data_IF_652606446440
#
_entry.id   IF_652606446440
#
_cell.length_a   1.000
_cell.length_b   1.000
_cell.length_c   1.000
_cell.angle_alpha   90.00
_cell.angle_beta   90.00
_cell.angle_gamma   90.00
#
_symmetry.space_group_name_H-M   'P 1'
#
loop_
_entity.id
_entity.type
_entity.pdbx_description
1 polymer ?
#
# COMPACT_ATOMS: atom_id res chain seq x y z
N UNK A 1 -33.39 -5.82 -22.20
CA UNK A 1 -32.43 -4.92 -22.70
C UNK A 1 -30.98 -5.27 -22.04
N UNK A 2 -30.29 -5.97 -22.55
CA UNK A 2 -29.23 -6.99 -21.51
C UNK A 2 -27.35 -5.48 -21.93
N UNK A 3 -26.97 -5.83 -20.60
CA UNK A 3 -26.14 -4.92 -20.44
C UNK A 3 -24.83 -6.37 -20.04
N UNK A 4 -24.22 -6.74 -21.24
CA UNK A 4 -22.95 -7.02 -21.30
C UNK A 4 -22.01 -6.36 -20.58
N UNK A 5 -21.50 -6.86 -19.42
CA UNK A 5 -20.41 -6.09 -18.71
C UNK A 5 -19.24 -7.36 -19.29
N UNK A 6 -18.20 -7.10 -19.78
CA UNK A 6 -17.09 -7.68 -19.93
C UNK A 6 -16.51 -8.40 -18.86
N UNK A 7 -16.03 -9.42 -19.14
CA UNK A 7 -14.88 -10.06 -17.97
C UNK A 7 -13.40 -9.69 -18.20
N UNK A 8 -13.13 -9.05 -17.35
CA UNK A 8 -11.53 -9.06 -17.46
C UNK A 8 -10.93 -10.30 -16.27
N UNK A 9 -9.97 -10.57 -16.45
CA UNK A 9 -9.11 -11.54 -16.14
C UNK A 9 -7.37 -10.93 -15.29
N UNK A 10 -6.95 -11.59 -14.63
CA UNK A 10 -5.27 -11.13 -14.11
C UNK A 10 -4.57 -12.40 -14.03
N UNK A 11 -2.81 -12.11 -14.52
CA UNK A 11 -2.26 -13.62 -13.67
C UNK A 11 -1.09 -12.53 -12.93
N UNK A 12 -0.64 -13.03 -12.29
CA UNK A 12 0.87 -12.70 -11.93
C UNK A 12 2.02 -14.27 -11.37
N UNK A 13 3.48 -14.01 -11.62
CA UNK A 13 4.01 -14.98 -11.22
C UNK A 13 5.42 -14.53 -10.15
N UNK A 14 5.89 -15.47 -10.12
CA UNK A 14 6.94 -15.28 -9.16
C UNK A 14 8.51 -14.96 -9.89
N UNK A 15 9.36 -14.19 -9.84
CA UNK A 15 10.69 -14.13 -9.64
C UNK A 15 11.80 -13.87 -8.64
N UNK A 16 12.57 -15.28 -8.44
CA UNK A 16 13.74 -15.17 -7.74
C UNK A 16 15.10 -15.11 -8.99
N UNK A 17 15.59 -14.05 -8.35
CA UNK A 17 17.45 -14.48 -9.13
C UNK A 17 18.41 -15.06 -8.05
N UNK A 18 18.16 -15.85 -7.65
CA UNK A 18 19.59 -16.70 -7.18
C UNK A 18 20.63 -15.87 -7.25
N UNK A 19 21.98 -15.24 -6.61
CA UNK A 19 22.63 -15.44 -7.07
C UNK A 19 23.61 -16.53 -5.76
N UNK A 20 24.47 -17.33 -6.51
CA UNK A 20 25.09 -18.55 -5.63
C UNK A 20 24.39 -19.87 -4.97
N UNK A 21 24.29 -20.80 -6.14
CA UNK A 21 24.37 -22.39 -5.55
C UNK A 21 23.36 -22.80 -4.73
N UNK A 22 22.17 -23.56 -5.15
CA UNK A 22 20.93 -24.51 -4.72
C UNK A 22 21.02 -24.24 -3.17
N UNK A 23 19.70 -23.00 -3.01
CA UNK A 23 19.14 -23.19 -1.79
C UNK A 23 17.55 -22.94 -2.03
N UNK A 24 16.86 -23.87 -2.02
CA UNK A 24 15.35 -23.54 -2.31
C UNK A 24 14.69 -22.35 -0.86
N UNK A 25 14.16 -21.18 -1.47
CA UNK A 25 13.27 -21.24 -0.48
C UNK A 25 11.71 -20.92 -1.13
N UNK A 26 10.81 -21.24 -0.12
CA UNK A 26 9.67 -21.12 -0.84
C UNK A 26 8.48 -19.96 -0.58
N UNK A 27 7.77 -19.90 -1.16
CA UNK A 27 6.86 -19.11 -1.22
C UNK A 27 5.22 -20.29 -1.33
N UNK A 28 4.28 -19.66 -0.32
CA UNK A 28 3.12 -20.52 -0.14
C UNK A 28 2.44 -19.40 -0.82
N UNK A 29 1.81 -19.68 -1.95
CA UNK A 29 0.47 -19.22 -2.86
C UNK A 29 -0.99 -19.23 -2.50
N UNK A 30 -2.00 -18.62 -2.34
CA UNK A 30 -3.22 -18.50 -1.64
C UNK A 30 -4.25 -18.44 -3.18
N UNK A 31 -5.14 -19.17 -2.77
CA UNK A 31 -6.43 -19.16 -4.02
C UNK A 31 -7.58 -18.33 -3.26
N UNK A 32 -8.16 -17.37 -3.57
CA UNK A 32 -9.59 -16.92 -3.67
C UNK A 32 -10.28 -17.31 -4.99
N UNK A 33 -11.44 -17.83 -4.90
CA UNK A 33 -12.47 -18.36 -5.78
C UNK A 33 -13.81 -17.56 -5.44
N UNK A 34 -14.35 -16.59 -6.36
CA UNK A 34 -15.53 -16.52 -6.48
C UNK A 34 -16.53 -17.20 -7.27
N UNK A 35 -17.25 -18.14 -6.65
CA UNK A 35 -18.78 -18.63 -7.32
C UNK A 35 -19.75 -18.58 -6.64
N UNK A 36 -20.83 -18.16 -7.48
CA UNK A 36 -22.35 -18.42 -7.12
C UNK A 36 -22.57 -19.18 -8.11
N UNK A 37 -22.55 -20.55 -8.48
CA UNK A 37 -23.30 -21.82 -9.05
C UNK A 37 -22.77 -23.05 -8.66
N UNK A 38 -23.43 -24.00 -8.10
CA UNK A 38 -23.74 -25.31 -7.99
C UNK A 38 -24.96 -25.50 -8.73
N UNK A 39 -24.20 -26.72 -10.07
CA UNK A 39 -24.91 -27.75 -10.48
C UNK A 39 -24.95 -27.50 -12.46
N UNK A 40 -24.02 -28.51 -12.73
CA UNK A 40 -23.71 -29.16 -13.81
C UNK A 40 -23.24 -28.64 -15.02
N UNK A 41 -21.89 -27.99 -15.39
CA UNK A 41 -21.02 -28.28 -16.45
C UNK A 41 -20.08 -28.42 -16.42
N UNK A 42 -18.97 -28.97 -16.54
CA UNK A 42 -17.85 -29.05 -16.43
C UNK A 42 -17.11 -27.86 -17.36
N UNK A 43 -16.23 -26.97 -17.91
CA UNK A 43 -15.34 -26.37 -17.17
C UNK A 43 -15.14 -24.74 -17.52
N UNK A 44 -13.96 -24.75 -17.05
CA UNK A 44 -13.00 -22.94 -16.39
C UNK A 44 -13.14 -22.21 -15.06
N UNK A 45 -12.42 -23.18 -13.95
CA UNK A 45 -12.16 -22.93 -12.40
C UNK A 45 -11.15 -21.09 -12.84
N UNK A 46 -11.70 -20.18 -11.77
CA UNK A 46 -11.12 -19.17 -11.62
C UNK A 46 -10.46 -19.27 -10.17
N UNK A 47 -9.61 -18.54 -10.22
CA UNK A 47 -8.26 -18.80 -8.68
C UNK A 47 -7.87 -17.55 -8.26
N UNK A 48 -7.77 -16.67 -7.54
CA UNK A 48 -6.71 -16.03 -6.82
C UNK A 48 -6.06 -16.13 -6.06
N UNK A 49 -4.47 -15.83 -6.68
CA UNK A 49 -3.19 -15.99 -6.12
C UNK A 49 -3.12 -14.86 -5.19
N UNK A 50 -1.88 -14.44 -3.87
CA UNK A 50 -1.23 -13.50 -3.77
C UNK A 50 -0.04 -14.13 -2.78
N UNK A 51 0.96 -13.31 -3.56
CA UNK A 51 1.93 -13.29 -2.82
C UNK A 51 2.89 -12.25 -2.01
N UNK A 52 3.78 -12.88 -1.23
CA UNK A 52 4.61 -11.76 -0.24
C UNK A 52 6.32 -11.92 -0.79
N UNK A 53 6.38 -10.97 -0.23
CA UNK A 53 8.28 -11.33 -0.69
C UNK A 53 8.85 -11.02 1.16
N UNK A 54 9.76 -12.10 0.79
CA UNK A 54 10.48 -12.80 2.40
C UNK A 54 11.98 -12.36 2.27
N UNK A 55 12.96 -11.96 2.69
CA UNK A 55 14.11 -12.12 2.80
C UNK A 55 14.35 -12.73 4.12
N UNK A 56 15.58 -13.76 3.69
CA UNK A 56 16.12 -14.83 4.91
C UNK A 56 17.51 -14.36 5.09
N UNK A 57 17.94 -14.13 6.95
CA UNK A 57 19.39 -13.61 7.20
C UNK A 57 19.88 -14.75 7.38
N UNK A 58 21.12 -15.28 6.39
CA UNK A 58 22.09 -16.61 6.72
C UNK A 58 22.50 -17.36 7.65
N UNK A 59 22.08 -18.49 7.94
CA UNK A 59 23.06 -19.26 8.92
C UNK A 59 23.21 -20.51 7.87
N UNK A 60 24.37 -20.61 8.21
CA UNK A 60 24.98 -22.52 7.44
C UNK A 60 24.71 -23.63 8.24
N UNK A 61 23.44 -24.19 7.67
CA UNK A 61 23.85 -25.74 8.41
C UNK A 61 23.35 -26.63 7.15
N UNK A 62 23.61 -27.87 7.01
CA UNK A 62 23.85 -29.12 5.87
C UNK A 62 22.47 -29.71 5.87
N UNK A 63 21.94 -29.81 4.45
CA UNK A 63 21.43 -31.22 4.01
C UNK A 63 20.74 -32.29 5.09
N UNK A 64 18.94 -31.85 5.12
CA UNK A 64 18.37 -32.47 4.34
C UNK A 64 17.14 -32.15 3.60
N UNK A 65 16.89 -33.06 2.34
CA UNK A 65 16.13 -32.08 1.58
C UNK A 65 14.53 -32.73 1.94
N UNK A 66 14.05 -31.77 2.58
CA UNK A 66 12.29 -31.94 2.42
C UNK A 66 11.89 -30.94 1.69
N UNK A 67 11.30 -31.79 0.32
CA UNK A 67 10.45 -30.83 -0.31
C UNK A 67 8.94 -31.04 -0.12
N UNK A 68 9.47 -29.13 1.01
CA UNK A 68 7.68 -28.88 1.13
C UNK A 68 6.94 -28.43 0.34
N UNK A 69 6.05 -29.15 -0.02
CA UNK A 69 4.95 -28.53 -0.97
C UNK A 69 4.76 -27.25 -1.19
N UNK A 70 4.75 -26.03 -2.24
CA UNK A 70 4.10 -25.37 -2.30
C UNK A 70 2.44 -25.57 -2.56
N UNK A 71 2.01 -26.01 -1.77
CA UNK A 71 -0.05 -26.25 -1.63
C UNK A 71 -0.29 -24.73 -1.64
N UNK A 72 -1.00 -24.71 -2.84
CA UNK A 72 -1.64 -23.72 -2.57
C UNK A 72 -2.91 -24.00 -1.51
N UNK A 73 -3.57 -23.05 -0.93
CA UNK A 73 -4.62 -23.49 0.58
C UNK A 73 -5.88 -22.12 0.09
N UNK A 74 -7.16 -22.55 0.34
CA UNK A 74 -8.41 -21.83 0.61
C UNK A 74 -8.34 -21.30 2.13
N UNK A 75 -8.20 -20.02 2.02
CA UNK A 75 -8.36 -19.46 3.69
C UNK A 75 -10.03 -19.21 3.66
N UNK A 76 -10.63 -18.94 2.41
CA UNK A 76 -12.42 -18.95 2.29
C UNK A 76 -13.02 -19.03 1.38
N UNK A 77 -13.80 -19.51 0.82
CA UNK A 77 -15.20 -19.13 -0.26
C UNK A 77 -15.70 -18.67 -0.21
N UNK A 78 -16.66 -17.32 -1.13
CA UNK A 78 -18.06 -17.23 -0.79
C UNK A 78 -18.74 -17.79 -0.13
N UNK A 79 -19.93 -17.38 0.61
CA UNK A 79 -20.89 -18.20 0.60
C UNK A 79 -20.57 -19.46 2.15
N UNK A 80 -19.11 -19.23 2.38
CA UNK A 80 -19.05 -19.83 3.90
C UNK A 80 -19.32 -19.76 4.64
N UNK A 81 -19.23 -20.49 5.72
CA UNK A 81 -20.03 -19.70 7.01
C UNK A 81 -19.49 -18.82 7.71
N UNK A 82 -18.67 -17.69 7.78
CA UNK A 82 -17.90 -17.46 9.13
C UNK A 82 -17.49 -17.67 10.08
N UNK A 83 -16.38 -17.90 10.70
CA UNK A 83 -16.35 -17.92 12.58
C UNK A 83 -16.64 -16.75 13.10
N UNK A 84 -16.88 -17.10 14.36
CA UNK A 84 -17.56 -16.04 14.95
C UNK A 84 -18.44 -15.27 14.97
N UNK A 85 -19.54 -15.53 13.92
CA UNK A 85 -20.74 -14.66 13.49
C UNK A 85 -22.17 -15.64 13.77
N UNK A 86 -23.58 -15.24 14.04
CA UNK A 86 -24.02 -16.10 14.30
C UNK A 86 -24.50 -17.03 13.69
N UNK A 87 -25.10 -18.18 13.63
CA UNK A 87 -25.70 -19.21 12.76
C UNK A 87 -26.58 -18.58 11.55
N UNK A 88 -26.30 -18.94 10.27
CA UNK A 88 -27.18 -18.26 9.23
C UNK A 88 -26.69 -16.94 8.92
N UNK A 89 -25.61 -17.03 8.68
CA UNK A 89 -24.62 -15.86 8.42
C UNK A 89 -23.87 -16.55 6.96
N UNK A 90 -23.42 -15.59 6.18
CA UNK A 90 -22.44 -16.00 4.95
C UNK A 90 -21.65 -14.85 4.36
N UNK A 91 -20.62 -15.25 4.30
CA UNK A 91 -19.88 -13.71 3.49
C UNK A 91 -20.33 -13.98 2.05
N UNK A 92 -20.89 -12.80 1.78
CA UNK A 92 -21.20 -11.96 0.56
C UNK A 92 -20.24 -11.45 -0.56
N UNK A 93 -19.13 -10.89 -0.32
CA UNK A 93 -17.82 -10.45 -0.56
C UNK A 93 -16.51 -10.60 -0.41
N UNK A 94 -15.61 -11.15 -1.09
CA UNK A 94 -14.38 -11.10 -0.43
C UNK A 94 -13.38 -10.35 -1.91
N UNK A 95 -13.14 -8.72 -1.18
CA UNK A 95 -12.52 -7.78 -1.72
C UNK A 95 -10.87 -8.55 -1.94
N UNK A 96 -9.86 -7.89 -2.02
CA UNK A 96 -8.32 -8.27 -2.25
C UNK A 96 -7.76 -8.09 -0.31
N UNK A 97 -7.18 -8.99 -0.31
CA UNK A 97 -7.03 -9.43 1.03
C UNK A 97 -5.47 -8.78 1.48
N UNK A 98 -5.05 -8.65 2.34
CA UNK A 98 -4.08 -8.36 2.66
C UNK A 98 -3.48 -10.13 3.16
N UNK A 99 -1.65 -9.95 2.72
CA UNK A 99 -1.04 -10.83 2.81
C UNK A 99 -0.03 -10.34 3.69
N UNK A 100 0.62 -11.35 4.58
CA UNK A 100 2.79 -11.49 4.84
C UNK A 100 3.39 -12.99 4.28
N UNK A 101 4.66 -12.54 4.73
CA UNK A 101 5.43 -13.34 3.71
C UNK A 101 5.29 -14.49 4.36
N UNK A 102 4.79 -14.52 5.60
CA UNK A 102 4.49 -16.19 5.82
C UNK A 102 2.86 -16.85 5.17
N UNK A 103 2.52 -16.12 4.87
CA UNK A 103 1.16 -16.50 3.69
C UNK A 103 -0.15 -16.42 5.30
N UNK A 104 0.14 -15.57 5.86
CA UNK A 104 -0.87 -15.30 6.63
C UNK A 104 -1.94 -14.31 6.13
N UNK A 105 -3.12 -14.15 6.59
CA UNK A 105 -4.52 -13.56 5.59
C UNK A 105 -4.95 -13.08 6.31
N UNK A 106 -5.36 -11.42 6.17
CA UNK A 106 -6.53 -10.65 6.86
C UNK A 106 -7.20 -9.90 5.02
N UNK A 107 -8.69 -9.99 5.43
CA UNK A 107 -9.79 -9.61 4.88
C UNK A 107 -11.05 -8.78 5.91
N UNK A 108 -11.30 -7.95 4.35
CA UNK A 108 -12.75 -7.89 4.54
C UNK A 108 -13.95 -8.46 3.93
N UNK A 109 -14.92 -8.15 4.63
CA UNK A 109 -16.32 -9.04 4.04
C UNK A 109 -18.05 -8.33 4.52
N UNK A 110 -18.26 -8.41 3.32
CA UNK A 110 -19.76 -8.00 3.13
C UNK A 110 -20.42 -9.26 3.92
N UNK A 111 -21.56 -9.15 5.20
CA UNK A 111 -22.03 -10.21 5.48
C UNK A 111 -23.54 -10.20 4.96
N UNK A 112 -24.21 -11.64 4.97
CA UNK A 112 -25.45 -11.79 4.31
C UNK A 112 -26.25 -12.83 5.40
N UNK A 113 -27.54 -12.12 5.48
CA UNK A 113 -28.48 -13.53 6.38
C UNK A 113 -29.50 -13.46 5.95
N UNK A 114 -30.43 -14.97 5.95
CA UNK A 114 -31.58 -15.51 5.76
C UNK A 114 -32.33 -15.65 6.77
N UNK A 115 -34.01 -15.48 6.90
CA UNK A 115 -34.94 -16.17 7.57
C UNK A 115 -35.49 -17.69 7.17
N UNK A 116 -34.92 -18.68 7.53
CA UNK A 116 -35.40 -20.12 7.22
C UNK A 116 -34.33 -20.98 7.08
N UNK A 117 -34.48 -22.00 6.55
CA UNK A 117 -33.72 -23.55 6.36
C UNK A 117 -34.15 -23.83 4.75
N UNK A 118 -33.12 -23.73 3.89
CA UNK A 118 -33.47 -23.93 2.87
C UNK A 118 -32.02 -23.14 1.61
N UNK A 119 -31.52 -23.40 0.64
CA UNK A 119 -31.03 -22.67 -0.32
C UNK A 119 -31.46 -21.39 -0.56
N UNK A 120 -30.06 -19.89 -0.43
CA UNK A 120 -30.02 -18.80 -0.59
C UNK A 120 -31.40 -18.26 -1.48
N UNK A 121 -32.34 -17.81 -1.62
CA UNK A 121 -33.06 -17.09 -2.40
C UNK A 121 -33.08 -15.55 -2.20
N UNK A 122 -32.60 -15.18 -3.50
CA UNK A 122 -31.82 -13.76 -3.72
C UNK A 122 -32.71 -12.86 -2.78
N UNK A 123 -34.64 -13.02 -2.91
CA UNK A 123 -35.43 -12.11 -2.37
C UNK A 123 -35.76 -12.19 -1.26
N UNK A 124 -34.89 -12.32 -0.14
CA UNK A 124 -34.84 -12.91 1.13
C UNK A 124 -33.59 -12.73 2.04
N UNK A 125 -32.90 -12.07 1.22
CA UNK A 125 -31.30 -12.05 1.56
C UNK A 125 -30.71 -10.72 2.23
N UNK A 126 -30.95 -10.75 3.59
CA UNK A 126 -30.62 -8.94 4.28
C UNK A 126 -29.17 -9.19 4.32
N UNK A 127 -28.93 -7.81 4.14
CA UNK A 127 -27.61 -6.97 4.38
C UNK A 127 -26.98 -7.74 6.59
N UNK A 128 -26.71 -8.57 6.59
CA UNK A 128 -26.33 -8.84 8.55
C UNK A 128 -24.94 -7.49 8.67
N UNK A 129 -24.57 -6.91 8.12
CA UNK A 129 -22.96 -6.17 8.52
C UNK A 129 -21.77 -6.35 7.51
N UNK A 130 -21.16 -5.78 8.55
CA UNK A 130 -19.48 -6.08 7.35
C UNK A 130 -18.43 -6.53 8.82
N UNK A 131 -17.27 -7.42 8.23
CA UNK A 131 -16.15 -7.70 9.18
C UNK A 131 -15.28 -7.51 8.69
N UNK A 132 -14.07 -7.73 9.76
CA UNK A 132 -12.67 -8.33 9.33
C UNK A 132 -12.10 -9.65 9.92
N UNK A 133 -11.70 -10.44 8.99
CA UNK A 133 -10.99 -11.60 9.82
C UNK A 133 -9.50 -11.60 8.98
N UNK A 134 -8.82 -12.02 10.11
CA UNK A 134 -7.50 -12.32 9.93
C UNK A 134 -7.43 -14.00 10.49
N UNK A 135 -5.96 -14.75 9.74
CA UNK A 135 -5.12 -15.52 10.68
C UNK A 135 -4.34 -15.18 11.79
N UNK A 136 -4.72 -15.97 12.87
CA UNK A 136 -3.86 -15.95 13.97
C UNK A 136 -3.15 -17.57 14.11
N UNK A 137 -1.72 -17.60 14.12
CA UNK A 137 -1.57 -19.05 14.29
C UNK A 137 -2.40 -20.25 12.77
N UNK A 138 -2.22 -19.73 11.97
CA UNK A 138 -3.06 -20.70 10.98
C UNK A 138 -4.44 -20.81 10.97
N UNK A 139 -5.10 -20.39 12.04
CA UNK A 139 -6.44 -20.15 12.03
C UNK A 139 -7.02 -18.95 11.91
N UNK A 140 -8.14 -19.16 10.80
CA UNK A 140 -9.27 -17.89 10.74
C UNK A 140 -9.92 -17.77 11.48
N UNK A 141 -9.93 -16.07 11.86
CA UNK A 141 -10.60 -15.79 13.17
C UNK A 141 -11.33 -14.87 13.39
N UNK A 142 -12.52 -14.06 13.76
CA UNK A 142 -12.89 -12.86 13.76
C UNK A 142 -12.15 -11.90 14.35
N UNK A 143 -11.73 -10.43 13.53
CA UNK A 143 -11.28 -9.42 14.57
C UNK A 143 -12.28 -8.44 14.75
N UNK A 144 -13.30 -8.39 14.13
CA UNK A 144 -14.30 -6.73 14.25
C UNK A 144 -15.42 -7.25 13.44
N UNK A 145 -16.57 -6.91 13.98
CA UNK A 145 -17.65 -6.92 12.79
C UNK A 145 -18.79 -5.62 13.45
N UNK A 146 -19.52 -5.69 12.72
CA UNK A 146 -19.99 -4.35 12.69
C UNK A 146 -21.60 -4.50 13.74
N UNK A 147 -21.77 -3.62 14.91
CA UNK A 147 -22.83 -4.20 16.00
C UNK A 147 -21.37 -4.63 17.14
N UNK A 148 -20.17 -4.93 16.87
CA UNK A 148 -19.59 -4.86 18.64
C UNK A 148 -19.19 -3.93 19.19
N UNK A 149 -19.13 -4.48 20.29
CA UNK A 149 -18.27 -2.87 21.03
C UNK A 149 -17.22 -2.74 20.40
N UNK A 150 -16.79 -0.91 20.80
CA UNK A 150 -15.33 -0.46 20.32
C UNK A 150 -14.34 -0.33 21.36
N UNK A 151 -13.25 -1.18 21.71
CA UNK A 151 -12.21 -1.62 22.31
C UNK A 151 -12.19 0.25 22.82
N UNK A 152 -11.91 0.85 23.91
CA UNK A 152 -11.48 2.12 24.19
C UNK A 152 -12.61 3.31 24.28
N UNK A 153 -14.20 3.12 23.16
CA UNK A 153 -15.28 4.22 23.63
C UNK A 153 -16.55 3.16 24.37
N UNK A 154 -16.79 3.94 25.03
CA UNK A 154 -17.61 3.37 25.76
C UNK A 154 -19.30 3.45 25.02
N UNK A 155 -20.02 2.51 24.93
CA UNK A 155 -22.12 2.91 24.59
C UNK A 155 -21.36 2.87 23.05
N UNK A 156 -20.07 3.02 22.29
CA UNK A 156 -20.16 2.80 20.89
C UNK A 156 -20.14 1.17 20.00
N UNK A 157 -20.63 1.40 18.95
CA UNK A 157 -20.44 0.21 18.04
C UNK A 157 -20.21 0.44 16.70
N UNK A 158 -19.17 -0.91 16.31
CA UNK A 158 -18.98 -0.80 14.90
C UNK A 158 -19.74 -0.33 13.97
N UNK A 159 -19.78 0.05 13.23
CA UNK A 159 -20.64 0.26 11.63
C UNK A 159 -19.69 -0.08 10.67
N UNK A 160 -18.68 -0.10 10.16
CA UNK A 160 -18.16 -0.49 9.21
C UNK A 160 -16.58 0.25 8.86
N UNK A 161 -15.91 -0.42 8.10
CA UNK A 161 -14.40 -1.25 8.04
C UNK A 161 -13.90 -0.58 7.10
N UNK A 162 -12.34 0.25 6.75
CA UNK A 162 -11.47 -0.10 5.69
C UNK A 162 -11.49 -1.57 5.23
N UNK A 163 -10.28 -1.57 3.77
CA UNK A 163 -9.85 -3.21 3.77
C UNK A 163 -8.52 -3.21 5.52
N UNK A 164 -8.26 -4.51 5.78
CA UNK A 164 -7.26 -4.31 6.84
C UNK A 164 -5.76 -4.17 5.81
N UNK A 165 -4.95 -3.64 6.77
CA UNK A 165 -3.70 -4.26 7.02
C UNK A 165 -2.92 -5.42 7.61
N UNK A 166 -1.35 -5.91 7.18
CA UNK A 166 -1.22 -7.76 7.87
C UNK A 166 0.25 -7.06 8.00
N UNK A 167 0.76 -7.08 8.77
CA UNK A 167 2.08 -7.26 9.07
C UNK A 167 2.90 -7.91 9.05
N UNK A 168 4.64 -8.65 8.78
CA UNK A 168 5.12 -9.46 9.07
C UNK A 168 4.88 -10.35 10.68
N UNK A 169 4.49 -9.95 11.44
CA UNK A 169 4.72 -9.96 12.56
C UNK A 169 2.99 -10.56 12.94
N UNK A 170 2.39 -10.57 12.14
CA UNK A 170 0.93 -11.11 12.12
C UNK A 170 -0.14 -9.93 12.95
N UNK A 171 0.22 -8.69 13.11
CA UNK A 171 -0.89 -8.27 13.06
C UNK A 171 -1.54 -7.46 12.52
N UNK A 172 -3.15 -7.18 12.78
CA UNK A 172 -3.81 -6.88 11.74
C UNK A 172 -4.22 -5.26 12.37
N UNK A 173 -3.98 -4.28 11.15
CA UNK A 173 -4.60 -3.31 11.27
C UNK A 173 -5.79 -2.31 10.41
N UNK A 174 -6.76 -1.60 10.85
CA UNK A 174 -7.53 -1.36 10.09
C UNK A 174 -8.37 0.01 10.17
N UNK A 175 -8.79 0.63 9.93
CA UNK A 175 -9.72 1.87 10.17
C UNK A 175 -11.16 1.62 10.20
N UNK A 176 -12.00 1.97 11.20
CA UNK A 176 -13.25 1.38 11.16
C UNK A 176 -14.04 3.23 11.77
N UNK A 177 -15.32 2.90 10.98
CA UNK A 177 -16.50 3.59 11.50
C UNK A 177 -17.20 3.54 12.66
N UNK A 178 -18.00 4.11 13.82
CA UNK A 178 -18.30 3.39 14.60
C UNK A 178 -20.12 4.71 15.04
N UNK A 179 -20.71 4.15 15.61
CA UNK A 179 -21.53 4.76 16.28
C UNK A 179 -22.19 4.42 17.67
N UNK A 180 -22.32 5.67 18.15
CA UNK A 180 -22.93 5.57 19.85
C UNK A 180 -24.35 5.87 20.25
N UNK A 181 -24.75 4.71 20.77
CA UNK A 181 -26.42 5.05 21.08
C UNK A 181 -27.22 5.93 21.89
N UNK A 182 -26.20 6.84 22.50
CA UNK A 182 -26.44 7.79 23.27
C UNK A 182 -26.13 9.26 22.43
N UNK A 183 -25.66 9.29 21.21
CA UNK A 183 -25.72 10.57 20.50
C UNK A 183 -24.59 11.57 21.19
N UNK A 184 -23.82 11.25 22.20
CA UNK A 184 -22.44 11.87 23.26
C UNK A 184 -21.63 12.72 21.93
N UNK A 185 -20.94 11.74 21.26
CA UNK A 185 -20.24 12.11 20.17
C UNK A 185 -20.73 12.72 18.86
N UNK A 186 -19.95 13.72 18.22
CA UNK A 186 -19.92 14.48 17.33
C UNK A 186 -19.87 13.76 15.92
N UNK A 187 -20.10 14.09 15.12
CA UNK A 187 -19.97 13.12 13.85
C UNK A 187 -18.32 13.14 12.84
N UNK A 188 -18.03 14.09 13.82
CA UNK A 188 -16.30 13.88 14.03
C UNK A 188 -15.18 12.83 14.37
N UNK A 189 -15.97 12.45 15.39
CA UNK A 189 -15.61 11.47 15.90
C UNK A 189 -15.88 10.41 16.34
N UNK A 190 -16.88 10.08 15.09
CA UNK A 190 -16.93 8.29 14.79
C UNK A 190 -16.00 7.95 14.15
N UNK A 191 -14.87 7.48 13.98
CA UNK A 191 -13.85 6.56 13.74
C UNK A 191 -12.71 6.79 14.73
N UNK A 192 -12.09 5.76 14.11
CA UNK A 192 -10.58 5.15 14.57
C UNK A 192 -9.84 4.40 13.93
N UNK A 193 -8.53 4.20 14.01
CA UNK A 193 -7.48 3.09 13.35
C UNK A 193 -7.63 2.26 14.87
N UNK A 194 -7.53 0.63 14.74
CA UNK A 194 -7.50 -0.27 15.18
C UNK A 194 -7.13 -1.47 14.83
N UNK A 195 -6.26 -2.13 15.83
CA UNK A 195 -5.14 -2.83 15.82
C UNK A 195 -5.23 -3.81 16.49
N UNK A 196 -5.14 -5.40 15.90
CA UNK A 196 -5.28 -6.32 16.78
C UNK A 196 -3.72 -7.19 16.67
N UNK A 197 -3.50 -7.31 17.62
CA UNK A 197 -2.22 -8.09 18.33
C UNK A 197 -2.53 -9.73 18.93
N UNK A 198 -2.11 -11.02 18.20
CA UNK A 198 -2.97 -11.79 18.79
C UNK A 198 -4.43 -11.90 19.41
N UNK A 199 -4.43 -11.85 20.31
CA UNK A 199 -6.12 -11.99 20.58
C UNK A 199 -6.52 -10.79 21.11
N UNK A 200 -5.97 -9.41 21.15
CA UNK A 200 -6.00 -7.91 21.54
C UNK A 200 -6.49 -7.48 20.83
N UNK A 201 -7.59 -6.85 20.93
CA UNK A 201 -8.07 -5.76 19.68
C UNK A 201 -7.86 -4.34 20.62
N UNK A 202 -7.19 -3.53 19.99
CA UNK A 202 -7.16 -2.13 20.33
C UNK A 202 -7.28 -0.83 19.75
N UNK A 203 -7.72 0.43 19.89
CA UNK A 203 -7.95 1.43 19.41
C UNK A 203 -6.44 2.26 19.79
N UNK A 204 -5.85 2.44 18.46
CA UNK A 204 -4.44 3.13 18.30
C UNK A 204 -4.94 4.46 18.34
N UNK A 205 -5.83 5.05 17.35
CA UNK A 205 -6.02 6.62 17.74
C UNK A 205 -7.74 7.17 17.18
N UNK A 206 -7.61 7.72 17.55
CA UNK A 206 -9.79 7.98 17.61
C UNK A 206 -9.51 9.05 16.90
N UNK A 207 -10.43 9.65 16.20
CA UNK A 207 -11.12 11.24 15.26
C UNK A 207 -11.62 11.73 16.72
N UNK A 208 -11.14 12.86 16.64
CA UNK A 208 -11.39 14.03 17.97
C UNK A 208 -9.96 13.66 18.96
N UNK A 209 -9.06 12.78 18.72
CA UNK A 209 -8.21 13.12 19.67
C UNK A 209 -7.35 14.30 19.35
N UNK A 210 -6.87 15.28 20.46
CA UNK A 210 -6.13 16.66 20.69
C UNK A 210 -4.84 16.26 19.71
N UNK A 211 -4.70 17.37 18.54
CA UNK A 211 -3.63 17.22 17.41
C UNK A 211 -2.33 18.14 18.38
N UNK A 212 -1.80 17.40 19.13
CA UNK A 212 -0.48 17.72 19.79
C UNK A 212 0.78 17.95 18.95
N UNK A 213 1.51 18.88 19.75
CA UNK A 213 2.99 19.16 18.99
C UNK A 213 2.55 20.24 17.62
N UNK A 214 1.37 20.54 17.34
CA UNK A 214 0.81 21.40 16.29
C UNK A 214 0.88 22.84 16.98
N UNK A 215 0.87 24.32 16.17
CA UNK A 215 0.83 25.66 16.62
C UNK A 215 -0.80 25.97 16.37
N UNK A 216 -1.84 24.95 16.62
CA UNK A 216 -3.05 25.19 16.11
C UNK A 216 -3.88 24.32 17.23
N UNK A 217 -4.72 24.36 17.72
CA UNK A 217 -6.05 23.90 19.11
C UNK A 217 -6.66 23.04 17.76
N UNK A 218 -6.41 21.92 16.97
CA UNK A 218 -7.05 20.96 16.11
C UNK A 218 -7.49 19.99 16.67
N UNK A 219 -8.05 19.20 16.36
CA UNK A 219 -8.87 17.96 16.32
C UNK A 219 -8.14 16.81 15.36
N UNK A 220 -7.77 15.17 15.23
CA UNK A 220 -7.18 15.01 14.49
C UNK A 220 -8.86 14.60 13.44
N UNK A 221 -8.84 15.07 12.35
CA UNK A 221 -9.78 14.73 11.36
C UNK A 221 -9.84 13.08 11.63
N UNK A 222 -11.52 12.82 11.28
CA UNK A 222 -12.26 11.53 11.08
C UNK A 222 -11.05 10.70 10.20
N UNK A 223 -11.01 9.32 10.06
CA UNK A 223 -10.87 8.51 9.41
C UNK A 223 -11.57 7.72 8.59
N UNK A 224 -11.91 8.30 6.93
CA UNK A 224 -13.31 8.13 6.51
C UNK A 224 -13.13 6.84 6.48
N UNK A 225 -13.74 5.50 5.70
CA UNK A 225 -13.97 4.75 6.06
C UNK A 225 -14.27 3.98 3.94
N UNK A 226 -13.08 4.01 3.48
CA UNK A 226 -12.76 3.55 2.20
C UNK A 226 -11.45 3.11 2.04
N UNK A 227 -11.27 2.93 0.42
CA UNK A 227 -10.07 2.39 -0.01
C UNK A 227 -8.99 2.56 0.80
N UNK A 228 -8.76 3.20 1.16
CA UNK A 228 -7.19 3.40 2.16
C UNK A 228 -7.02 2.47 3.16
N UNK A 229 -6.12 1.68 3.36
CA UNK A 229 -6.00 0.99 4.40
C UNK A 229 -4.75 1.67 5.21
N UNK A 230 -4.61 1.53 6.66
CA UNK A 230 -4.10 2.48 7.45
C UNK A 230 -2.29 1.72 7.04
N UNK A 231 -1.68 2.71 7.15
CA UNK A 231 0.16 2.04 7.09
C UNK A 231 0.14 1.72 8.42
N UNK A 232 0.97 0.72 8.72
CA UNK A 232 1.15 0.18 9.76
C UNK A 232 2.32 -1.03 9.41
N UNK A 233 3.21 -0.56 10.50
CA UNK A 233 4.58 -1.13 10.68
C UNK A 233 5.04 -2.76 11.61
N UNK A 234 6.11 -3.44 11.58
CA UNK A 234 6.07 -5.09 12.74
C UNK A 234 6.09 -4.48 13.80
N UNK A 235 6.31 -3.16 14.60
CA UNK A 235 6.36 -2.64 15.82
C UNK A 235 4.68 -2.67 16.24
N UNK A 236 4.04 -2.35 15.03
CA UNK A 236 2.25 -1.60 15.40
C UNK A 236 2.73 -0.45 15.32
N UNK A 237 3.31 0.94 14.96
CA UNK A 237 2.94 1.70 14.35
C UNK A 237 2.51 2.18 13.72
N UNK A 238 1.48 2.90 13.10
CA UNK A 238 1.19 3.69 12.25
C UNK A 238 1.48 4.92 11.70
N UNK A 239 1.10 4.69 10.60
CA UNK A 239 1.55 6.74 9.83
C UNK A 239 0.19 6.60 8.95
N UNK A 240 -0.43 8.13 9.38
CA UNK A 240 -1.59 8.49 8.47
C UNK A 240 -1.68 9.81 8.21
N UNK A 241 -2.18 10.12 7.13
CA UNK A 241 -2.60 11.60 6.99
C UNK A 241 -4.03 11.56 7.64
N UNK A 242 -3.86 12.80 8.16
CA UNK A 242 -5.10 13.74 9.00
C UNK A 242 -5.42 14.94 8.32
N UNK A 243 -6.50 15.75 8.04
CA UNK A 243 -7.05 16.97 7.89
C UNK A 243 -6.83 17.66 9.93
N UNK A 244 -7.21 18.96 10.02
CA UNK A 244 -7.74 18.81 11.49
C UNK A 244 -9.18 19.92 11.72
N UNK A 245 -10.08 19.63 12.59
CA UNK A 245 -11.16 20.48 12.63
C UNK A 245 -10.99 21.05 13.99
N UNK A 246 -11.34 22.69 14.40
CA UNK A 246 -11.28 23.04 15.54
C UNK A 246 -12.45 22.83 16.83
N UNK A 247 -12.21 23.59 17.88
CA UNK A 247 -13.60 23.29 18.72
C UNK A 247 -14.71 23.78 18.52
N UNK A 248 -14.97 24.25 17.44
CA UNK A 248 -16.45 24.51 16.60
C UNK A 248 -16.66 22.79 15.76
N UNK A 249 -16.20 22.37 15.77
CA UNK A 249 -16.31 21.34 14.51
C UNK A 249 -16.37 21.94 12.92
N UNK A 250 -15.56 22.93 12.60
CA UNK A 250 -15.12 23.69 11.51
C UNK A 250 -13.57 23.13 11.10
N UNK A 251 -13.72 22.35 10.30
CA UNK A 251 -12.75 22.32 8.78
C UNK A 251 -12.01 23.55 9.39
N UNK A 252 -10.48 23.62 10.13
CA UNK A 252 -9.53 23.86 9.29
C UNK A 252 -9.17 23.80 8.53
N UNK A 253 -9.05 24.66 7.65
CA UNK A 253 -8.71 24.66 6.14
C UNK A 253 -7.26 24.45 5.98
N UNK A 254 -6.17 24.58 6.70
CA UNK A 254 -5.09 24.06 7.10
C UNK A 254 -4.74 24.06 8.20
N UNK A 255 -4.16 22.63 8.85
CA UNK A 255 -3.10 22.02 8.08
C UNK A 255 -3.91 20.60 7.37
N UNK A 256 -3.64 20.27 6.50
CA UNK A 256 -3.34 19.20 6.15
C UNK A 256 -1.77 18.54 7.37
N UNK A 257 -1.91 17.10 7.61
CA UNK A 257 -0.80 16.64 8.19
C UNK A 257 -0.49 15.40 8.23
N UNK A 258 0.20 15.11 8.67
CA UNK A 258 1.14 13.52 8.21
C UNK A 258 1.46 13.12 10.30
N UNK A 259 1.23 11.84 10.93
CA UNK A 259 1.50 11.78 11.96
C UNK A 259 1.79 10.40 12.10
N UNK A 260 2.40 9.94 13.10
CA UNK A 260 2.21 8.82 13.72
C UNK A 260 1.32 8.40 15.15
N UNK A 261 1.27 7.23 15.02
CA UNK A 261 0.73 6.80 16.47
C UNK A 261 0.67 5.39 16.74
N UNK A 262 1.14 5.14 18.25
CA UNK A 262 1.08 3.50 18.68
C UNK A 262 -0.18 3.34 19.44
N UNK A 263 -0.21 4.43 20.15
CA UNK A 263 -1.10 3.85 21.67
C UNK A 263 -2.52 5.61 21.73
N UNK A 264 -2.74 5.77 21.27
CA UNK A 264 -3.41 6.97 21.29
C UNK A 264 -3.11 8.20 21.73
N UNK A 265 -1.97 8.18 21.24
CA UNK A 265 -1.15 9.56 21.53
C UNK A 265 -0.73 9.75 20.21
N UNK A 266 -1.12 10.39 19.32
CA UNK A 266 -0.25 11.57 17.83
C UNK A 266 1.05 11.98 17.78
N UNK A 267 1.91 11.52 17.14
CA UNK A 267 3.04 12.44 17.06
C UNK A 267 3.16 13.32 15.53
N UNK A 268 3.39 14.56 15.85
CA UNK A 268 3.83 14.68 13.88
C UNK A 268 4.65 15.00 13.66
N UNK A 269 4.66 14.58 12.45
CA UNK A 269 5.74 13.88 11.50
C UNK A 269 6.34 15.22 10.46
N UNK A 270 4.86 15.30 9.84
CA UNK A 270 4.53 17.28 8.81
C UNK A 270 3.14 17.41 9.05
N UNK A 271 3.27 18.68 9.05
CA UNK A 271 1.83 19.42 9.02
C UNK A 271 2.35 20.97 8.59
N UNK A 272 1.59 21.31 7.90
CA UNK A 272 1.00 22.68 6.97
C UNK A 272 1.54 23.81 7.96
N UNK A 273 2.61 24.97 7.94
CA UNK A 273 3.24 26.03 8.18
C UNK A 273 4.41 25.05 9.40
N UNK A 274 4.78 23.93 8.98
CA UNK A 274 6.17 23.76 9.59
C UNK A 274 7.07 23.93 9.27
N UNK A 275 8.22 24.15 9.55
CA UNK A 275 9.20 24.40 8.98
C UNK A 275 9.87 23.16 7.86
N UNK A 276 10.82 22.72 6.76
CA UNK A 276 11.20 22.15 6.16
C UNK A 276 12.33 22.06 6.18
N UNK A 277 12.87 20.13 6.57
CA UNK A 277 14.27 20.25 6.22
C UNK A 277 14.53 20.86 4.96
N UNK A 278 16.11 20.76 4.83
CA UNK A 278 16.95 20.56 3.53
C UNK A 278 16.38 21.75 2.89
N UNK A 279 15.43 22.85 3.09
CA UNK A 279 15.19 23.98 2.31
C UNK A 279 15.73 24.75 2.92
N UNK A 280 15.92 26.53 1.93
CA UNK A 280 16.74 27.20 2.15
C UNK A 280 15.52 27.96 2.99
N UNK A 281 15.74 29.06 3.56
CA UNK A 281 15.04 30.57 4.01
C UNK A 281 13.92 30.01 4.82
N UNK A 282 14.23 28.78 5.81
CA UNK A 282 12.71 28.53 6.91
C UNK A 282 11.55 28.50 6.29
N UNK A 283 11.64 27.83 4.73
CA UNK A 283 10.34 27.31 4.27
C UNK A 283 9.50 26.35 5.28
N UNK A 284 8.34 26.84 4.87
CA UNK A 284 7.28 25.70 5.42
C UNK A 284 6.42 25.15 4.62
N UNK A 285 5.86 24.10 5.33
CA UNK A 285 4.83 23.06 3.98
C UNK A 285 3.76 23.73 4.08
N UNK A 286 2.62 23.47 3.34
CA UNK A 286 1.72 24.12 2.71
C UNK A 286 0.91 23.26 2.40
N UNK A 287 0.70 22.43 1.94
CA UNK A 287 0.07 21.06 1.48
C UNK A 287 0.20 19.93 1.72
N UNK A 288 -0.11 18.52 2.18
CA UNK A 288 0.52 17.37 2.09
C UNK A 288 -0.49 16.13 1.61
N UNK A 289 -0.03 15.24 1.08
CA UNK A 289 -1.02 14.27 -0.01
C UNK A 289 -0.69 12.68 1.17
N UNK A 290 -2.04 12.36 1.07
CA UNK A 290 -2.50 11.20 1.56
C UNK A 290 -1.37 9.76 1.28
N UNK A 291 -0.85 10.10 0.11
CA UNK A 291 -0.04 8.98 0.08
C UNK A 291 1.18 8.94 0.40
N UNK A 292 1.50 8.03 1.30
CA UNK A 292 2.93 8.35 2.26
C UNK A 292 2.84 6.86 1.92
N UNK A 293 4.42 6.30 2.49
CA UNK A 293 4.92 5.10 2.88
C UNK A 293 5.32 5.02 3.66
N UNK A 294 5.59 3.69 4.56
CA UNK A 294 5.92 3.99 6.33
C UNK A 294 7.45 2.47 6.25
N UNK A 295 8.42 2.22 7.00
CA UNK A 295 9.26 1.35 7.22
C UNK A 295 8.78 0.65 8.67
N UNK A 296 9.33 0.02 9.07
CA UNK A 296 10.01 -0.61 10.32
C UNK A 296 10.30 0.03 11.48
N UNK A 297 11.02 1.52 10.88
CA UNK A 297 11.79 1.72 11.88
C UNK A 297 10.87 2.97 12.12
N UNK A 298 9.96 3.09 11.88
CA UNK A 298 8.62 4.21 11.48
C UNK A 298 8.68 5.05 11.27
N UNK A 299 9.69 5.14 10.19
CA UNK A 299 10.37 6.71 9.13
C UNK A 299 8.97 6.26 7.85
N UNK A 300 8.48 7.49 7.61
CA UNK A 300 7.43 7.93 6.53
C UNK A 300 8.34 8.30 5.59
N UNK A 301 7.73 8.00 4.44
CA UNK A 301 8.35 8.91 2.79
C UNK A 301 6.61 9.16 2.54
N UNK A 302 7.11 10.86 2.10
CA UNK A 302 6.05 11.38 1.60
C UNK A 302 5.75 12.09 0.22
N UNK A 303 5.08 12.91 -0.22
CA UNK A 303 5.37 14.07 -0.83
C UNK A 303 4.39 15.28 -0.27
N UNK A 304 5.24 16.25 -0.19
CA UNK A 304 4.69 17.82 0.54
C UNK A 304 4.42 19.10 -0.88
N UNK A 305 3.97 19.91 -0.52
CA UNK A 305 3.69 21.24 -1.27
C UNK A 305 4.44 22.22 -0.15
N UNK A 306 5.11 23.79 -0.80
CA UNK A 306 5.76 24.48 0.09
C UNK A 306 5.08 26.29 0.52
N UNK A 307 4.92 26.33 0.97
CA UNK A 307 4.31 27.83 1.17
C UNK A 307 4.94 29.08 -0.05
N UNK A 308 3.85 29.21 -1.28
CA UNK A 308 4.94 30.01 -2.29
C UNK A 308 5.11 31.43 -2.18
N UNK A 309 4.22 31.89 -0.58
CA UNK A 309 4.80 33.25 -0.63
C UNK A 309 6.34 33.69 0.03
N UNK A 310 7.06 32.45 0.47
CA UNK A 310 8.24 32.40 0.93
C UNK A 310 9.04 32.81 0.05
N UNK A 311 10.19 33.88 0.33
CA UNK A 311 11.86 34.08 -0.29
C UNK A 311 11.91 32.60 -0.94
N UNK A 312 12.27 32.75 -2.08
CA UNK A 312 12.93 32.00 -2.70
C UNK A 312 11.77 30.08 -3.23
N UNK A 313 10.89 30.96 -3.01
CA UNK A 313 9.80 29.57 -3.13
C UNK A 313 9.04 30.38 -4.32
N UNK A 314 8.72 29.34 -5.41
CA UNK A 314 7.83 29.65 -6.78
C UNK A 314 6.70 28.51 -6.87
N UNK A 315 5.99 28.73 -7.89
CA UNK A 315 5.32 27.85 -8.28
C UNK A 315 5.34 26.56 -8.85
N UNK A 316 6.70 26.88 -9.50
CA UNK A 316 8.00 25.74 -10.79
C UNK A 316 9.16 25.27 -9.42
N UNK A 317 9.01 25.62 -7.92
CA UNK A 317 9.68 24.80 -7.02
C UNK A 317 9.60 24.49 -5.77
N UNK A 318 7.67 24.50 -5.73
CA UNK A 318 7.47 24.31 -4.38
C UNK A 318 6.73 23.13 -3.82
N UNK A 319 7.39 21.69 -4.91
CA UNK A 319 7.16 20.70 -4.85
C UNK A 319 8.20 19.51 -3.93
N UNK A 320 8.64 18.78 -3.28
CA UNK A 320 8.92 17.77 -2.59
C UNK A 320 8.85 16.50 -2.28
N UNK A 321 9.59 15.46 -2.44
CA UNK A 321 9.43 14.37 -1.37
C UNK A 321 10.81 14.62 -0.01
N UNK A 322 9.99 13.96 1.03
CA UNK A 322 10.49 14.13 2.31
C UNK A 322 10.40 12.58 3.00
N UNK A 323 11.77 12.31 3.46
CA UNK A 323 11.38 11.07 4.26
C UNK A 323 12.22 10.93 5.43
N UNK A 324 11.71 10.39 6.49
CA UNK A 324 11.64 10.14 8.24
C UNK A 324 10.81 10.21 9.16
N UNK A 325 11.13 10.50 10.05
CA UNK A 325 10.49 10.09 11.48
C UNK A 325 10.14 11.50 12.03
N UNK A 326 9.54 11.96 13.09
CA UNK A 326 9.83 13.03 13.85
C UNK A 326 10.92 13.86 13.83
N UNK A 327 12.09 13.36 14.17
CA UNK A 327 13.40 14.19 14.67
C UNK A 327 14.41 13.70 13.76
N UNK A 328 14.27 12.74 12.35
CA UNK A 328 15.06 12.78 11.62
C UNK A 328 14.64 12.87 10.22
N UNK A 329 13.36 13.79 9.84
CA UNK A 329 12.78 14.20 9.01
C UNK A 329 13.91 14.86 7.47
N UNK A 330 14.13 14.49 6.36
CA UNK A 330 15.15 15.07 5.57
C UNK A 330 14.77 14.85 4.32
N UNK A 331 14.50 15.74 3.39
CA UNK A 331 14.44 16.60 1.97
C UNK A 331 15.00 15.38 1.17
N UNK A 332 14.57 14.74 0.24
CA UNK A 332 14.98 13.21 -1.06
C UNK A 332 14.90 13.86 -1.84
N UNK A 333 13.94 14.42 -2.53
CA UNK A 333 14.13 15.25 -4.14
C UNK A 333 13.39 16.36 -4.11
N UNK A 334 13.23 17.83 -4.77
CA UNK A 334 12.81 18.66 -4.79
C UNK A 334 13.13 19.43 -6.46
N UNK A 335 11.68 19.83 -6.84
CA UNK A 335 11.30 20.36 -7.89
C UNK A 335 12.58 21.52 -7.97
N UNK A 336 13.14 22.02 -9.52
CA UNK A 336 14.39 22.62 -9.82
C UNK A 336 15.77 22.35 -9.00
N UNK A 337 15.65 21.36 -8.03
CA UNK A 337 17.33 20.88 -7.84
C UNK A 337 18.01 20.17 -9.14
N UNK A 338 19.17 20.17 -9.51
CA UNK A 338 19.66 19.29 -10.11
C UNK A 338 19.30 17.45 -10.15
N UNK A 339 18.84 16.89 -11.18
CA UNK A 339 18.16 15.60 -11.25
C UNK A 339 20.33 15.02 -11.55
N UNK A 340 19.91 14.08 -10.03
CA UNK A 340 21.50 13.20 -10.55
C UNK A 340 21.44 12.18 -12.11
N UNK A 341 22.97 12.17 -12.37
CA UNK A 341 23.17 11.27 -13.27
C UNK A 341 22.50 12.07 -14.27
N UNK A 342 22.05 13.33 -14.38
CA UNK A 342 22.26 14.37 -15.51
C UNK A 342 23.07 15.62 -16.01
N UNK A 343 22.91 16.12 -16.94
CA UNK A 343 24.29 16.90 -17.09
C UNK A 343 23.42 17.90 -16.62
N UNK A 344 24.36 19.29 -15.82
CA UNK A 344 23.99 20.17 -14.95
C UNK A 344 23.20 21.27 -15.42
N UNK A 345 22.72 21.33 -14.91
CA UNK A 345 21.05 22.01 -15.45
C UNK A 345 19.77 21.46 -15.80
N UNK A 346 20.29 20.64 -16.01
CA UNK A 346 18.89 19.39 -16.29
C UNK A 346 18.19 19.22 -14.46
N UNK A 347 16.90 19.64 -14.25
CA UNK A 347 16.72 19.72 -12.83
C UNK A 347 15.32 19.00 -12.51
N UNK A 348 14.97 18.59 -11.35
CA UNK A 348 13.85 17.55 -11.67
C UNK A 348 12.68 19.01 -11.87
N UNK A 349 11.62 18.69 -12.55
CA UNK A 349 10.38 19.50 -13.38
C UNK A 349 9.31 19.42 -12.57
N UNK A 350 8.84 17.98 -12.25
CA UNK A 350 7.95 17.51 -10.82
C UNK A 350 8.33 16.32 -10.58
N UNK A 351 8.03 16.29 -8.92
CA UNK A 351 8.06 14.93 -8.24
C UNK A 351 6.82 14.43 -7.75
N UNK A 352 6.17 15.04 -8.01
CA UNK A 352 4.54 14.36 -8.10
C UNK A 352 4.49 13.65 -9.00
N UNK A 353 4.57 12.67 -8.83
CA UNK A 353 4.01 11.88 -10.49
C UNK A 353 2.33 10.96 -10.27
N UNK A 354 1.75 11.62 -10.68
CA UNK A 354 0.51 10.76 -10.32
C UNK A 354 -0.01 10.08 -9.38
N UNK A 355 0.31 8.64 -9.78
CA UNK A 355 -0.26 7.46 -8.77
C UNK A 355 1.01 7.20 -7.96
N UNK A 356 1.98 7.22 -8.13
CA UNK A 356 3.34 6.60 -8.48
C UNK A 356 4.30 6.92 -7.31
N UNK A 357 3.25 6.86 -5.75
CA UNK A 357 4.00 7.37 -4.65
C UNK A 357 5.50 6.38 -4.51
N UNK A 358 6.13 7.89 -3.83
CA UNK A 358 7.40 7.26 -3.37
C UNK A 358 7.75 5.85 -2.22
N UNK A 359 8.27 5.40 -1.90
CA UNK A 359 8.71 4.17 -1.59
C UNK A 359 9.86 4.40 -0.26
N UNK A 360 9.65 3.47 0.76
CA UNK A 360 10.64 3.42 1.67
C UNK A 360 10.88 2.03 1.75
N UNK A 361 12.13 1.54 2.28
CA UNK A 361 12.77 0.23 2.53
C UNK A 361 13.17 0.60 3.82
N UNK A 362 13.06 -0.69 5.04
CA UNK A 362 13.83 -0.21 6.63
C UNK A 362 15.06 -0.04 6.87
N UNK A 363 16.07 0.25 5.91
CA UNK A 363 17.20 1.28 5.94
C UNK A 363 16.83 2.73 5.70
N UNK A 364 16.20 3.19 5.78
CA UNK A 364 15.25 4.31 5.45
C UNK A 364 15.78 5.13 4.00
N UNK A 365 15.66 4.27 3.03
CA UNK A 365 16.00 4.43 1.34
C UNK A 365 15.07 4.47 1.03
N UNK A 366 14.71 5.35 0.46
CA UNK A 366 13.74 5.91 -0.61
C UNK A 366 13.58 5.35 -2.27
N UNK A 367 12.64 5.29 -3.27
CA UNK A 367 12.72 5.43 -4.53
C UNK A 367 11.59 5.85 -4.94
N UNK A 368 11.43 6.43 -6.29
CA UNK A 368 10.00 7.24 -6.90
C UNK A 368 10.42 7.26 -8.26
N UNK A 369 9.25 7.86 -8.59
CA UNK A 369 9.46 8.64 -10.17
C UNK A 369 9.40 9.79 -10.38
N UNK A 370 9.99 10.39 -11.07
CA UNK A 370 9.79 11.71 -11.08
C UNK A 370 9.83 12.61 -12.85
N UNK A 371 9.67 13.49 -12.79
CA UNK A 371 10.04 13.90 -14.21
C UNK A 371 11.08 14.96 -14.26
N UNK A 372 11.72 15.51 -15.05
CA UNK A 372 13.04 16.62 -15.17
C UNK A 372 12.68 17.12 -16.52
N UNK A 373 12.87 18.03 -17.10
CA UNK A 373 12.93 19.01 -18.33
C UNK A 373 14.23 18.89 -18.66
N UNK A 374 14.48 18.03 -20.09
CA UNK A 374 15.63 18.05 -20.63
C UNK A 374 16.11 19.39 -21.58
N UNK A 375 15.33 20.41 -21.05
CA UNK A 375 15.48 21.53 -22.59
C UNK A 375 16.18 22.12 -21.61
N UNK A 376 17.04 21.81 -20.56
CA UNK A 376 17.46 23.02 -19.23
C UNK A 376 18.01 24.47 -20.01
N UNK A 377 17.59 25.51 -19.09
CA UNK A 377 18.01 26.64 -19.77
C UNK A 377 17.31 27.49 -21.03
N UNK A 378 16.62 26.44 -22.41
CA UNK A 378 16.19 26.51 -22.99
C UNK A 378 14.72 27.60 -23.39
N UNK A 379 13.95 27.27 -21.77
CA UNK A 379 12.85 27.84 -21.98
C UNK A 379 11.76 26.82 -22.59
N UNK A 380 11.95 25.70 -23.52
CA UNK A 380 11.27 24.62 -24.06
C UNK A 380 11.15 23.99 -22.83
N UNK A 381 9.46 23.37 -23.01
CA UNK A 381 9.47 22.17 -22.11
C UNK A 381 9.06 20.81 -22.98
N UNK A 382 10.31 19.68 -22.21
CA UNK A 382 11.03 18.53 -23.11
C UNK A 382 10.60 17.88 -21.67
N UNK A 383 9.71 17.14 -21.29
CA UNK A 383 9.41 16.56 -20.20
C UNK A 383 10.47 14.98 -20.44
N UNK A 384 10.73 14.09 -19.63
CA UNK A 384 11.23 13.08 -19.83
C UNK A 384 11.19 12.53 -18.47
N UNK A 385 10.59 11.09 -17.91
CA UNK A 385 10.38 10.30 -16.74
C UNK A 385 11.70 9.95 -16.45
N UNK A 386 12.00 9.45 -15.00
CA UNK A 386 12.87 8.04 -14.39
C UNK A 386 12.41 7.62 -13.43
N UNK A 387 13.02 6.79 -13.16
CA UNK A 387 12.93 5.74 -12.11
C UNK A 387 14.53 6.58 -10.85
N UNK A 388 14.00 6.95 -9.57
CA UNK A 388 15.41 7.20 -8.49
C UNK A 388 15.31 6.36 -7.29
N UNK A 389 16.40 6.13 -7.10
CA UNK A 389 16.56 5.25 -5.95
C UNK A 389 17.92 6.17 -4.71
N UNK A 390 17.91 5.89 -3.63
CA UNK A 390 18.91 5.67 -2.59
C UNK A 390 19.39 4.78 -2.20
N UNK A 391 19.24 3.48 -2.50
CA UNK A 391 19.55 1.94 -2.71
C UNK A 391 20.78 1.78 -2.71
N UNK A 392 21.82 2.39 -3.47
CA UNK A 392 23.51 2.72 -3.69
C UNK A 392 23.84 3.70 -2.66
N UNK A 393 23.23 4.27 -1.85
CA UNK A 393 23.95 4.92 -0.32
C UNK A 393 23.89 6.02 -0.77
N UNK A 394 23.41 6.58 -2.11
CA UNK A 394 23.34 7.91 -2.64
C UNK A 394 21.79 7.97 -4.04
N UNK A 395 21.22 9.35 -3.85
CA UNK A 395 20.28 9.55 -4.87
C UNK A 395 20.58 9.19 -6.28
N UNK A 396 20.27 8.12 -6.67
CA UNK A 396 21.13 7.95 -7.99
C UNK A 396 20.30 7.82 -9.25
N UNK A 397 19.87 7.78 -10.33
CA UNK A 397 18.74 7.12 -11.54
C UNK A 397 19.43 5.89 -11.70
N UNK A 398 18.30 5.13 -11.44
CA UNK A 398 17.88 4.18 -11.72
C UNK A 398 17.34 3.19 -13.30
N UNK A 399 16.50 4.22 -13.87
CA UNK A 399 16.07 4.17 -14.89
C UNK A 399 15.66 5.89 -16.05
N UNK A 400 15.53 5.29 -17.08
CA UNK A 400 15.82 6.90 -17.56
C UNK A 400 14.70 6.56 -18.89
N UNK A 401 13.40 7.29 -18.84
CA UNK A 401 12.50 6.99 -20.00
C UNK A 401 13.17 7.48 -21.57
N UNK A 402 13.26 6.71 -22.08
CA UNK A 402 14.04 6.89 -24.17
C UNK A 402 14.85 5.87 -23.76
N UNK A 403 15.46 5.42 -22.74
CA UNK A 403 16.91 4.79 -22.20
C UNK A 403 16.61 3.55 -23.23
N UNK A 404 17.61 2.52 -23.55
CA UNK A 404 16.75 0.91 -23.47
C UNK A 404 16.65 0.25 -22.75
N UNK A 405 15.33 -0.82 -22.99
CA UNK A 405 15.15 -1.38 -21.89
C UNK A 405 15.93 -3.14 -21.33
N UNK A 406 16.60 -3.30 -21.09
CA UNK A 406 17.77 -4.00 -20.57
C UNK A 406 17.10 -5.62 -20.93
N UNK A 407 17.47 -6.22 -22.05
CA UNK A 407 16.85 -7.49 -22.23
C UNK A 407 15.56 -7.89 -23.27
N UNK A 408 14.99 -6.30 -23.21
CA UNK A 408 13.52 -6.31 -24.51
C UNK A 408 14.23 -6.77 -25.75
N UNK A 409 13.08 -7.15 -26.23
CA UNK A 409 12.93 -7.56 -27.86
C UNK A 409 13.25 -6.34 -28.50
N UNK A 410 14.25 -7.00 -29.62
CA UNK A 410 14.35 -5.64 -30.77
C UNK A 410 14.75 -4.11 -30.23
N UNK A 411 15.38 -4.33 -29.12
CA UNK A 411 16.11 -2.81 -28.13
C UNK A 411 15.61 -1.58 -28.24
N UNK A 412 14.13 -2.02 -27.77
CA UNK A 412 13.28 -0.99 -27.23
C UNK A 412 13.58 -0.12 -26.42
N UNK A 413 13.28 1.15 -26.03
CA UNK A 413 12.96 2.21 -24.89
C UNK A 413 11.80 2.01 -24.67
N UNK A 414 12.37 2.83 -22.79
CA UNK A 414 11.34 2.74 -21.89
C UNK A 414 10.47 3.99 -22.03
N UNK A 415 9.55 3.70 -22.07
CA UNK A 415 8.22 4.65 -22.72
C UNK A 415 7.60 5.27 -20.78
N UNK A 416 7.01 4.21 -20.49
CA UNK A 416 6.34 4.83 -18.87
C UNK A 416 7.14 3.91 -18.14
N UNK A 417 6.99 4.41 -16.73
CA UNK A 417 7.09 3.31 -15.30
C UNK A 417 6.59 3.55 -14.67
N UNK A 418 5.73 2.09 -13.63
CA UNK A 418 4.78 2.16 -12.51
C UNK A 418 5.72 2.77 -11.51
N UNK A 419 5.01 2.79 -10.33
CA UNK A 419 6.00 3.02 -8.92
C UNK A 419 6.64 1.66 -8.54
N UNK A 420 7.85 2.13 -8.40
CA UNK A 420 9.25 1.57 -7.92
C UNK A 420 8.87 0.82 -6.65
N UNK A 421 9.22 -0.16 -6.40
CA UNK A 421 9.46 -0.93 -4.81
C UNK A 421 11.38 -0.50 -4.99
N UNK A 422 11.37 -1.02 -3.49
CA UNK A 422 12.89 -1.01 -3.55
C UNK A 422 12.63 -2.10 -1.72
N UNK A 423 13.74 -3.01 -1.88
CA UNK A 423 14.01 -3.60 -0.62
C UNK A 423 15.25 -3.16 0.57
N UNK A 424 14.84 -4.61 1.12
CA UNK A 424 15.93 -3.89 2.46
C UNK A 424 17.63 -4.39 2.07
N UNK A 425 18.03 -4.47 0.99
CA UNK A 425 18.98 -4.60 0.05
C UNK A 425 19.50 -3.21 -0.75
N UNK A 426 18.24 -2.37 -0.63
CA UNK A 426 18.56 -1.33 -1.53
C UNK A 426 18.16 -1.78 -2.92
N UNK A 427 17.95 -2.69 -3.07
CA UNK A 427 17.62 -2.63 -4.54
C UNK A 427 16.21 -2.40 -5.48
N UNK A 428 15.84 -1.56 -6.50
CA UNK A 428 14.95 -1.32 -6.88
C UNK A 428 14.16 -2.57 -7.88
N UNK A 429 12.83 -2.87 -8.10
CA UNK A 429 12.30 -2.96 -9.05
C UNK A 429 10.76 -2.41 -9.54
N UNK A 430 10.28 -2.38 -10.49
CA UNK A 430 9.81 -1.57 -11.32
C UNK A 430 8.64 -2.26 -12.53
N UNK A 431 7.87 -2.30 -12.39
CA UNK A 431 6.98 -2.36 -14.38
C UNK A 431 7.17 -0.98 -14.77
N UNK A 432 7.46 -1.20 -16.15
CA UNK A 432 7.45 -0.25 -17.18
C UNK A 432 7.29 -0.86 -18.47
N UNK A 433 6.58 0.10 -19.45
CA UNK A 433 6.41 -0.07 -20.47
C UNK A 433 7.29 0.58 -21.88
N UNK A 434 7.67 -0.40 -22.60
CA UNK A 434 8.71 0.00 -23.54
C UNK A 434 8.23 -0.51 -24.97
N UNK A 435 8.63 0.49 -25.93
CA UNK A 435 7.95 0.29 -27.49
C UNK A 435 7.17 -0.41 -27.82
N UNK A 436 6.76 -0.86 -28.59
CA UNK A 436 5.28 -0.69 -29.45
C UNK A 436 4.38 -1.56 -29.21
N UNK A 437 4.15 -1.26 -26.89
CA UNK A 437 3.21 -2.25 -26.44
C UNK A 437 3.69 -2.77 -25.56
N UNK A 438 5.15 -3.02 -25.17
CA UNK A 438 5.97 -4.09 -24.39
C UNK A 438 5.57 -3.42 -22.64
N UNK A 439 5.57 -4.27 -22.13
CA UNK A 439 5.61 -4.48 -20.93
C UNK A 439 6.12 -5.20 -20.03
N UNK A 440 7.29 -5.05 -18.72
CA UNK A 440 7.81 -5.84 -18.66
C UNK A 440 8.20 -5.48 -17.02
N UNK A 441 8.59 -6.11 -15.87
CA UNK A 441 8.73 -6.25 -14.72
C UNK A 441 10.79 -5.71 -14.87
N UNK A 442 10.75 -5.02 -14.55
CA UNK A 442 12.58 -4.50 -14.27
C UNK A 442 12.65 -4.94 -12.63
N UNK A 443 13.99 -5.32 -12.48
CA UNK A 443 14.84 -5.56 -10.82
C UNK A 443 16.41 -4.85 -11.15
N UNK A 444 17.05 -4.02 -10.32
CA UNK A 444 18.92 -4.10 -9.75
C UNK A 444 18.63 -5.55 -9.16
N UNK A 445 17.78 -6.84 -8.57
CA UNK A 445 18.15 -7.91 -7.86
C UNK A 445 19.23 -8.87 -8.45
N UNK A 446 19.97 -8.50 -9.36
CA UNK A 446 21.33 -9.55 -10.11
C UNK A 446 22.54 -8.75 -9.78
N UNK A 447 22.26 -7.34 -9.54
CA UNK A 447 23.48 -6.97 -8.90
C UNK A 447 23.74 -5.31 -10.60
N UNK A 448 22.43 -5.54 -11.56
CA UNK A 448 22.55 -4.41 -12.70
C UNK A 448 20.85 -4.63 -13.15
N UNK A 449 20.35 -3.55 -13.33
CA UNK A 449 19.22 -3.35 -14.00
C UNK A 449 18.54 -4.46 -14.90
N UNK A 450 18.10 -5.46 -15.08
CA UNK A 450 17.56 -6.56 -16.16
C UNK A 450 16.27 -6.35 -15.99
N UNK A 451 15.73 -6.71 -17.42
CA UNK A 451 14.53 -7.65 -17.36
C UNK A 451 14.35 -8.99 -16.69
N UNK A 452 13.04 -8.82 -15.76
CA UNK A 452 12.60 -10.06 -14.47
C UNK A 452 11.82 -10.52 -15.43
N UNK A 453 10.38 -10.20 -16.32
CA UNK A 453 9.64 -11.25 -16.76
C UNK A 453 9.00 -9.87 -17.58
N UNK A 454 8.53 -10.44 -18.74
CA UNK A 454 7.75 -9.80 -20.02
C UNK A 454 6.05 -10.36 -20.20
N UNK A 455 5.68 -9.44 -20.58
CA UNK A 455 4.36 -9.88 -21.57
C UNK A 455 4.48 -10.37 -22.81
N UNK A 456 3.80 -11.52 -22.88
CA UNK A 456 3.63 -12.52 -23.91
C UNK A 456 4.70 -13.59 -23.76
N UNK A 457 6.13 -13.68 -22.80
CA UNK A 457 6.61 -14.54 -22.49
C UNK A 457 5.74 -15.39 -22.04
N UNK A 458 6.72 -17.14 -21.82
CA UNK A 458 6.66 -17.90 -21.06
C UNK A 458 6.51 -17.61 -19.88
N UNK A 459 5.29 -17.94 -19.06
CA UNK A 459 5.29 -17.72 -17.55
C UNK A 459 6.30 -19.04 -17.01
N UNK A 460 7.24 -18.69 -16.20
CA UNK A 460 8.47 -20.31 -15.84
C UNK A 460 7.64 -20.96 -14.92
N UNK A 461 7.71 -22.61 -15.52
CA UNK A 461 7.21 -23.59 -14.51
C UNK A 461 5.84 -23.83 -14.85
N UNK A 462 5.24 -23.28 -16.00
CA UNK A 462 3.66 -23.63 -16.28
C UNK A 462 3.89 -24.32 -17.84
N UNK A 463 3.21 -25.18 -17.98
CA UNK A 463 3.17 -25.42 -19.74
C UNK A 463 3.28 -24.81 -20.52
N UNK A 464 3.93 -25.29 -21.69
CA UNK A 464 4.27 -24.51 -22.87
C UNK A 464 3.32 -24.00 -23.62
N UNK A 465 3.28 -22.38 -23.80
CA UNK A 465 1.66 -21.62 -24.51
C UNK A 465 1.14 -20.44 -23.45
N UNK A 466 1.75 -20.86 -21.94
CA UNK A 466 1.15 -20.31 -21.15
C UNK A 466 2.06 -18.98 -20.68
N UNK A 467 1.17 -17.72 -20.47
CA UNK A 467 2.31 -16.45 -20.83
C UNK A 467 1.64 -15.32 -20.29
N UNK A 468 2.74 -14.31 -19.57
CA UNK A 468 2.33 -13.15 -19.06
C UNK A 468 1.21 -12.37 -19.37
N UNK A 469 0.61 -12.39 -19.22
CA UNK A 469 -0.97 -11.49 -20.48
C UNK A 469 -1.05 -10.29 -19.86
N UNK A 470 -0.76 -9.43 -18.48
CA UNK A 470 -0.79 -8.42 -17.87
C UNK A 470 -0.34 -8.45 -16.94
N UNK A 471 0.17 -7.30 -16.00
CA UNK A 471 0.97 -6.95 -15.24
C UNK A 471 0.13 -5.91 -14.46
N UNK A 472 -0.89 -6.04 -13.19
CA UNK A 472 -1.70 -4.84 -12.44
C UNK A 472 -0.85 -4.45 -11.79
N UNK A 473 0.61 -3.79 -11.36
CA UNK A 473 1.27 -3.41 -10.20
C UNK A 473 2.07 -4.17 -8.91
N UNK A 474 2.90 -3.76 -8.57
CA UNK A 474 4.17 -4.54 -7.77
C UNK A 474 3.14 -4.47 -6.44
N UNK A 475 3.43 -5.18 -5.85
CA UNK A 475 2.81 -5.27 -4.09
C UNK A 475 4.35 -5.08 -3.25
N UNK A 476 4.14 -5.24 -1.90
CA UNK A 476 5.22 -4.90 -1.23
C UNK A 476 4.92 -5.71 -0.40
#
# INVERSE_FOLDING_TARGET
MNLSLRNSLVALAFVETSTLGACALTGKSIVFASDARAVQFARRFRVILIAAFATLTGVLCPLAESVADSSLRTVVLLNDVPPGVPPGTWYFSLPAPALNSVGETAFRSVLVSFEGAGPIVRDKTRIAGTGVWSEVGGALQLVARSGDSVPGVPDATFQSFSPPTLNAAGQTAFAASFQDSNRSLTVADYSGIFRKRQNNLDLVIRAGTPAAGIPVDGRIEGFCCGSDAPLFNAAGETAFYSGLYDQSGETINTPSSIWSASNGVPQPIAFAGRQVPGVEHGATFDSLIADLSLNDAGETVFWGGLQRNQEGISEANDEGIWAGNETTLRLVARERNQAPSFEDGVVFYSVAVGTEDPRINNLGQTTFVAVVNKAAGSGAFDPEYGVWSEGGGILHLVARQGDLAPGASGGARFEYFSRPLINAAGQTAFLASYGNGGWGLFSEGGGSLHLVAERGAQAPGTPVGTVFSEFMGLVY
#
